data_IF_988459000166
#
_entry.id   IF_988459000166
#
_cell.length_a   1.000
_cell.length_b   1.000
_cell.length_c   1.000
_cell.angle_alpha   90.00
_cell.angle_beta   90.00
_cell.angle_gamma   90.00
#
_symmetry.space_group_name_H-M   'P 1'
#
loop_
_entity.id
_entity.type
_entity.pdbx_description
1 polymer ?
#
# COMPACT_ATOMS: atom_id res chain seq x y z
N UNK A 1 -21.02 -12.27 10.38
CA UNK A 1 -19.96 -12.22 8.51
C UNK A 1 -20.75 -12.45 7.74
N UNK A 2 -20.53 -12.21 6.55
CA UNK A 2 -21.68 -13.03 5.72
C UNK A 2 -20.34 -12.80 4.82
N UNK A 3 -20.42 -14.35 3.33
CA UNK A 3 -19.15 -14.56 2.70
C UNK A 3 -19.09 -13.22 1.79
N UNK A 4 -20.29 -12.60 1.62
CA UNK A 4 -20.28 -11.35 0.18
C UNK A 4 -19.63 -10.33 1.42
N UNK A 5 -19.86 -9.98 2.46
CA UNK A 5 -18.88 -8.76 3.18
C UNK A 5 -17.39 -9.05 2.88
N UNK A 6 -17.32 -10.55 3.40
CA UNK A 6 -15.82 -10.54 3.49
C UNK A 6 -15.38 -11.01 2.10
N UNK A 7 -15.83 -11.12 0.71
CA UNK A 7 -15.38 -10.93 -0.43
C UNK A 7 -15.12 -9.64 -0.78
N UNK A 8 -15.87 -8.44 -0.62
CA UNK A 8 -15.46 -7.15 -0.79
C UNK A 8 -14.84 -6.44 0.10
N UNK A 9 -14.33 -6.88 1.40
CA UNK A 9 -13.24 -6.71 1.71
C UNK A 9 -11.91 -7.09 1.53
N UNK A 10 -11.69 -8.31 1.56
CA UNK A 10 -10.83 -8.76 0.10
C UNK A 10 -10.18 -8.44 -1.09
N UNK A 11 -11.90 -8.22 -1.77
CA UNK A 11 -11.10 -7.44 -3.42
C UNK A 11 -10.23 -5.66 -3.13
N UNK A 12 -11.25 -5.26 -1.97
CA UNK A 12 -11.01 -3.83 -1.96
C UNK A 12 -9.31 -3.53 -1.43
N UNK A 13 -8.95 -4.94 -0.47
CA UNK A 13 -7.50 -4.91 -0.12
C UNK A 13 -6.64 -5.53 -1.56
N UNK A 14 -7.22 -6.66 -2.16
CA UNK A 14 -6.46 -7.04 -3.00
C UNK A 14 -6.16 -5.76 -4.57
N UNK A 15 -7.46 -5.28 -4.38
CA UNK A 15 -7.19 -4.04 -5.75
C UNK A 15 -6.36 -2.40 -4.72
N UNK A 16 -6.29 -2.17 -3.82
CA UNK A 16 -5.11 -1.52 -3.30
C UNK A 16 -3.64 -2.43 -3.63
N UNK A 17 -3.67 -3.74 -3.34
CA UNK A 17 -2.01 -4.30 -3.97
C UNK A 17 -2.11 -4.34 -5.43
N UNK A 18 -2.52 -4.21 -5.99
CA UNK A 18 -2.60 -4.88 -7.63
C UNK A 18 -2.38 -3.35 -8.61
N UNK A 19 -2.63 -2.01 -7.81
CA UNK A 19 -2.12 -0.66 -8.05
C UNK A 19 -0.54 -0.75 -7.98
N UNK A 20 0.42 -0.47 -8.63
CA UNK A 20 1.81 -0.10 -8.76
C UNK A 20 1.72 1.06 -7.79
N UNK A 21 2.66 1.46 -6.70
CA UNK A 21 2.59 2.56 -5.97
C UNK A 21 3.75 2.83 -6.46
N UNK A 22 3.15 4.09 -7.21
CA UNK A 22 3.89 5.21 -7.91
C UNK A 22 5.06 6.36 -6.87
N UNK A 23 5.65 5.28 -6.49
CA UNK A 23 7.13 6.04 -5.45
C UNK A 23 8.24 7.09 -5.67
N UNK A 24 7.64 7.19 -7.24
CA UNK A 24 8.19 8.54 -7.91
C UNK A 24 7.91 9.74 -7.46
N UNK A 25 6.36 9.77 -8.04
CA UNK A 25 5.44 10.61 -7.23
C UNK A 25 5.29 11.01 -5.90
N UNK A 26 4.96 10.03 -4.90
CA UNK A 26 4.97 10.09 -3.38
C UNK A 26 6.61 10.92 -2.72
N UNK A 27 7.19 11.07 -3.40
CA UNK A 27 8.75 11.62 -3.15
C UNK A 27 8.59 13.14 -3.32
N UNK A 28 7.79 12.77 -4.69
CA UNK A 28 7.69 14.64 -5.05
C UNK A 28 6.60 15.66 -4.73
N UNK A 29 5.85 14.40 -4.02
CA UNK A 29 4.70 15.22 -3.23
C UNK A 29 5.35 15.40 -1.75
N UNK A 30 6.34 15.08 -1.48
CA UNK A 30 6.98 15.25 0.05
C UNK A 30 6.41 14.40 1.13
N UNK A 31 6.07 13.60 0.35
CA UNK A 31 4.97 12.36 1.18
C UNK A 31 6.11 11.03 1.20
N UNK A 32 6.68 10.76 0.74
CA UNK A 32 8.15 9.96 1.41
C UNK A 32 8.96 10.73 0.80
N UNK A 33 10.15 9.90 1.67
CA UNK A 33 11.80 10.72 1.99
C UNK A 33 12.76 9.35 1.46
N UNK A 34 13.23 9.48 0.28
CA UNK A 34 14.03 8.34 -0.29
C UNK A 34 15.58 8.60 0.17
N UNK A 35 16.01 7.92 0.87
CA UNK A 35 17.30 7.40 1.40
C UNK A 35 18.01 6.54 1.00
N UNK A 36 18.75 6.72 0.39
CA UNK A 36 19.77 5.43 -0.16
C UNK A 36 18.16 4.43 -1.06
N UNK A 37 18.40 3.04 -0.07
CA UNK A 37 17.95 2.12 -0.26
C UNK A 37 16.02 2.01 0.68
N UNK A 38 16.17 2.88 1.80
CA UNK A 38 15.37 2.82 2.58
C UNK A 38 14.65 4.06 2.11
N UNK A 39 13.04 4.26 2.30
CA UNK A 39 12.07 5.10 2.09
C UNK A 39 11.45 5.31 3.83
N UNK A 40 11.51 6.90 3.83
CA UNK A 40 11.28 7.31 5.18
C UNK A 40 9.46 8.15 5.28
N UNK A 41 8.94 8.25 5.98
CA UNK A 41 7.37 8.79 5.68
C UNK A 41 7.49 9.77 6.95
N UNK A 42 7.30 11.42 6.75
CA UNK A 42 6.99 12.37 7.20
C UNK A 42 6.05 12.60 8.05
N UNK A 43 4.88 12.04 7.53
CA UNK A 43 3.46 12.05 7.91
C UNK A 43 3.07 11.14 7.53
N UNK A 44 2.54 10.17 8.70
CA UNK A 44 1.76 8.87 7.71
C UNK A 44 0.27 9.24 7.51
N UNK A 45 -0.43 10.33 7.99
CA UNK A 45 -1.57 10.46 7.66
C UNK A 45 -1.83 11.45 5.92
N UNK A 46 -1.04 11.73 5.76
CA UNK A 46 -0.83 12.31 4.63
C UNK A 46 -0.48 11.06 3.43
N UNK A 47 -0.20 9.96 3.91
CA UNK A 47 0.29 8.84 2.54
C UNK A 47 -1.29 9.03 2.27
N UNK A 48 -1.69 8.35 0.95
CA UNK A 48 -2.90 7.41 0.46
C UNK A 48 -3.18 6.62 1.32
N UNK A 49 -4.12 6.36 1.38
CA UNK A 49 -5.05 4.78 1.84
C UNK A 49 -3.93 3.80 1.49
N UNK A 50 -4.45 3.42 0.12
CA UNK A 50 -4.26 2.43 -0.89
C UNK A 50 -2.69 2.64 -0.47
N UNK A 51 -1.66 3.25 -0.11
CA UNK A 51 -0.01 2.96 0.54
C UNK A 51 0.23 2.63 1.82
N UNK A 52 -0.36 3.37 2.66
CA UNK A 52 -0.23 3.10 3.86
C UNK A 52 -0.94 1.67 4.04
N UNK A 53 -1.92 1.01 3.82
CA UNK A 53 -2.23 -0.79 3.61
C UNK A 53 -1.21 -1.18 3.15
N UNK A 54 -0.25 -1.11 2.58
CA UNK A 54 0.90 -1.42 1.56
C UNK A 54 1.98 -1.52 2.36
N UNK A 55 1.94 -0.88 3.61
CA UNK A 55 3.28 -0.89 4.50
C UNK A 55 3.11 -1.83 5.57
N UNK A 56 4.09 -3.08 5.00
CA UNK A 56 4.38 -4.14 5.95
C UNK A 56 4.97 -3.94 7.47
N UNK A 57 5.51 -2.89 7.95
CA UNK A 57 6.66 -2.39 8.60
C UNK A 57 7.28 -1.29 8.67
N UNK A 58 6.91 0.03 10.04
CA UNK A 58 7.69 0.69 10.67
C UNK A 58 8.81 0.70 11.00
N UNK A 59 9.61 1.30 11.30
CA UNK A 59 10.67 1.23 12.20
C UNK A 59 11.06 2.78 12.26
N UNK A 60 10.99 3.02 13.56
CA UNK A 60 11.59 4.62 14.33
C UNK A 60 13.11 4.20 14.27
N UNK A 61 13.62 5.21 13.53
CA UNK A 61 15.19 5.58 13.44
C UNK A 61 15.39 6.70 13.74
N UNK A 62 17.02 7.37 13.71
CA UNK A 62 17.54 8.55 14.24
C UNK A 62 17.30 9.10 12.94
N UNK A 63 16.83 8.94 11.78
CA UNK A 63 16.51 9.70 10.39
C UNK A 63 14.87 9.80 10.16
N UNK A 64 14.34 9.51 11.32
CA UNK A 64 12.83 9.41 11.40
C UNK A 64 11.73 7.81 10.94
N UNK A 65 10.98 7.98 10.80
CA UNK A 65 10.11 6.84 10.47
C UNK A 65 10.07 6.23 8.99
N UNK A 66 11.10 5.13 9.03
CA UNK A 66 11.39 4.22 8.50
C UNK A 66 10.33 3.18 7.94
N UNK A 67 9.73 3.18 6.21
CA UNK A 67 9.18 2.23 5.76
C UNK A 67 9.05 1.26 5.21
N UNK A 68 8.59 -0.02 5.22
CA UNK A 68 9.03 -1.02 4.38
C UNK A 68 7.49 -1.16 3.60
N UNK A 69 7.85 -1.30 2.40
CA UNK A 69 6.28 -1.50 1.94
C UNK A 69 6.54 -3.37 1.41
N UNK A 70 5.12 -3.78 1.24
CA UNK A 70 4.82 -5.20 0.72
C UNK A 70 5.45 -4.75 -0.89
N UNK A 71 6.05 -5.99 -1.37
CA UNK A 71 6.71 -5.98 -3.01
C UNK A 71 5.10 -6.56 -3.20
N UNK A 72 4.84 -6.08 -4.87
CA UNK A 72 4.06 -6.45 -5.83
C UNK A 72 4.11 -7.31 -5.65
N UNK A 73 2.82 -8.41 -5.42
CA UNK A 73 2.25 -9.70 -5.44
C UNK A 73 1.87 -9.83 -6.27
N UNK A 74 2.12 -10.50 -7.63
CA UNK A 74 1.27 -10.91 -8.83
C UNK A 74 0.10 -12.27 -8.82
N UNK A 75 0.02 -12.60 -7.62
CA UNK A 75 -0.79 -13.49 -6.71
C UNK A 75 -1.72 -12.96 -6.70
N UNK A 76 -1.79 -11.61 -5.49
CA UNK A 76 -2.58 -10.55 -5.08
C UNK A 76 -3.49 -9.87 -6.29
N UNK A 77 -2.34 -9.66 -7.35
CA UNK A 77 -3.13 -8.87 -8.58
C UNK A 77 -4.05 -9.77 -9.13
N UNK A 78 -3.48 -11.25 -9.05
CA UNK A 78 -4.78 -12.04 -10.01
C UNK A 78 -5.89 -12.50 -9.07
N UNK A 79 -5.85 -11.89 -8.00
CA UNK A 79 -6.81 -12.04 -6.72
C UNK A 79 -7.92 -10.72 -7.08
N UNK A 80 -7.03 -9.41 -7.14
CA UNK A 80 -7.95 -8.86 -7.64
C UNK A 80 -8.55 -8.45 -9.19
N UNK A 81 -8.06 -9.06 -9.93
CA UNK A 81 -8.74 -9.04 -11.38
C UNK A 81 -10.05 -10.07 -11.28
N UNK A 82 -9.60 -11.48 -10.89
CA UNK A 82 -11.43 -12.28 -10.49
C UNK A 82 -12.09 -11.18 -9.23
N UNK A 83 -11.62 -10.97 -8.27
CA UNK A 83 -12.81 -10.21 -7.36
C UNK A 83 -13.32 -8.38 -8.18
N UNK A 84 -12.65 -8.22 -9.26
CA UNK A 84 -13.25 -7.10 -9.87
C UNK A 84 -14.97 -7.15 -9.97
N UNK A 85 -15.25 -8.45 -9.97
CA UNK A 85 -16.61 -8.28 -10.18
C UNK A 85 -17.61 -8.29 -9.00
N UNK A 86 -16.88 -7.82 -7.95
CA UNK A 86 -17.70 -7.84 -6.50
C UNK A 86 -17.32 -6.47 -6.08
N UNK A 87 -16.84 -5.17 -6.88
CA UNK A 87 -16.82 -4.03 -6.46
C UNK A 87 -17.89 -3.17 -7.51
N UNK A 88 -19.19 -3.71 -7.83
CA UNK A 88 -20.51 -3.35 -8.26
C UNK A 88 -21.33 -3.00 -7.57
#
# INVERSE_FOLDING_TARGET
MNDEEMAREIAKSAQAFSEPIDFDKLIKDGLLIKEGRSFYVPDFNALPEKVSKRIKETASTKDGLRVTFHKESKALKKIAEQLSGYLE
#
